data_IF_382968182200
#
_entry.id   IF_382968182200
#
_cell.length_a   1.000
_cell.length_b   1.000
_cell.length_c   1.000
_cell.angle_alpha   90.00
_cell.angle_beta   90.00
_cell.angle_gamma   90.00
#
_symmetry.space_group_name_H-M   'P 1'
#
loop_
_entity.id
_entity.type
_entity.pdbx_description
1 polymer ?
#
# COMPACT_ATOMS: atom_id res chain seq x y z
N UNK A 1 38.22 -12.50 -21.77
CA UNK A 1 36.86 -13.05 -21.10
C UNK A 1 36.10 -12.51 -22.66
N UNK A 2 35.17 -13.42 -22.85
CA UNK A 2 34.38 -13.20 -23.87
C UNK A 2 32.96 -12.60 -24.24
N UNK A 3 32.37 -12.12 -24.86
CA UNK A 3 31.16 -11.34 -25.02
C UNK A 3 30.10 -12.76 -24.36
N UNK A 4 29.84 -13.94 -23.93
CA UNK A 4 29.33 -15.15 -23.58
C UNK A 4 29.37 -14.77 -22.20
N UNK A 5 30.50 -14.21 -21.33
CA UNK A 5 30.70 -14.09 -20.12
C UNK A 5 29.75 -12.66 -19.23
N UNK A 6 29.68 -12.01 -20.49
CA UNK A 6 29.46 -10.33 -19.71
C UNK A 6 28.11 -10.85 -19.96
N UNK A 7 27.16 -11.61 -20.72
CA UNK A 7 25.78 -11.84 -20.78
C UNK A 7 25.51 -12.75 -19.92
N UNK A 8 26.23 -13.96 -19.48
CA UNK A 8 25.82 -14.24 -17.63
C UNK A 8 26.01 -13.50 -17.02
N UNK A 9 26.89 -13.21 -16.26
CA UNK A 9 26.79 -11.85 -15.72
C UNK A 9 25.89 -11.00 -15.93
N UNK A 10 25.25 -10.11 -16.68
CA UNK A 10 23.90 -9.55 -17.11
C UNK A 10 23.06 -10.15 -16.08
N UNK A 11 22.96 -11.44 -17.21
CA UNK A 11 21.45 -12.42 -17.02
C UNK A 11 21.31 -12.66 -15.12
N UNK A 12 22.83 -13.07 -14.62
CA UNK A 12 22.61 -13.16 -13.19
C UNK A 12 22.29 -12.15 -12.34
N UNK A 13 22.56 -10.84 -12.98
CA UNK A 13 22.29 -9.58 -12.24
C UNK A 13 20.90 -9.17 -12.17
N UNK A 14 20.37 -9.37 -13.35
CA UNK A 14 18.87 -8.57 -13.54
C UNK A 14 18.14 -9.82 -13.12
N UNK A 15 18.33 -11.59 -12.44
CA UNK A 15 17.76 -12.32 -12.18
C UNK A 15 17.50 -11.93 -10.93
N UNK A 16 18.88 -11.48 -9.74
CA UNK A 16 18.98 -11.12 -8.66
C UNK A 16 18.08 -9.99 -8.49
N UNK A 17 18.00 -8.93 -9.09
CA UNK A 17 16.97 -7.57 -8.98
C UNK A 17 15.87 -8.29 -9.31
N UNK A 18 15.33 -8.98 -10.69
CA UNK A 18 13.76 -9.73 -10.35
C UNK A 18 13.54 -10.59 -9.27
N UNK A 19 14.23 -10.98 -8.49
CA UNK A 19 14.03 -11.60 -7.41
C UNK A 19 13.57 -10.74 -6.22
N UNK A 20 14.41 -9.80 -5.47
CA UNK A 20 14.71 -8.91 -5.07
C UNK A 20 13.16 -8.17 -4.83
N UNK A 21 12.74 -7.26 -6.40
CA UNK A 21 11.45 -6.80 -6.79
C UNK A 21 10.46 -7.93 -6.33
N UNK A 22 10.38 -9.40 -6.72
CA UNK A 22 9.28 -10.06 -6.02
C UNK A 22 9.24 -10.52 -4.76
N UNK A 23 10.28 -10.63 -3.93
CA UNK A 23 10.30 -10.38 -2.43
C UNK A 23 9.55 -9.04 -1.85
N UNK A 24 10.14 -8.16 -2.69
CA UNK A 24 9.60 -7.05 -1.96
C UNK A 24 7.96 -6.63 -2.25
N UNK A 25 7.96 -7.20 -3.31
CA UNK A 25 6.55 -7.27 -3.99
C UNK A 25 5.43 -8.05 -3.14
N UNK A 26 5.96 -9.46 -2.70
CA UNK A 26 5.28 -10.16 -1.42
C UNK A 26 5.25 -9.51 -0.15
N UNK A 27 6.03 -9.13 0.32
CA UNK A 27 6.11 -8.25 1.65
C UNK A 27 5.15 -7.14 1.69
N UNK A 28 5.08 -6.15 0.68
CA UNK A 28 4.35 -4.92 0.62
C UNK A 28 2.80 -5.62 0.48
N UNK A 29 2.88 -6.93 -0.30
CA UNK A 29 0.88 -7.48 0.09
C UNK A 29 1.20 -7.93 1.44
N UNK A 30 1.79 -8.61 1.75
CA UNK A 30 1.49 -9.03 3.29
C UNK A 30 0.93 -8.17 4.39
N UNK A 31 2.08 -6.89 4.22
CA UNK A 31 1.61 -6.10 4.97
C UNK A 31 0.37 -5.37 5.07
N UNK A 32 0.00 -4.86 3.80
CA UNK A 32 -1.48 -4.51 3.60
C UNK A 32 -2.46 -5.34 4.20
N UNK A 33 -1.92 -6.72 4.12
CA UNK A 33 -3.19 -7.70 4.36
C UNK A 33 -3.06 -7.58 5.93
N UNK A 34 -2.27 -7.42 6.17
CA UNK A 34 -1.97 -7.51 8.36
C UNK A 34 -2.78 -6.27 8.75
N UNK A 35 -2.34 -5.22 7.81
CA UNK A 35 -2.52 -4.05 8.49
C UNK A 35 -4.81 -4.31 8.50
N UNK A 36 -4.73 -4.15 7.66
CA UNK A 36 -6.11 -4.66 7.19
C UNK A 36 -6.87 -5.95 8.43
N UNK A 37 -6.20 -7.24 8.79
CA UNK A 37 -6.36 -7.42 9.66
C UNK A 37 -6.25 -6.73 11.36
N UNK A 38 -5.35 -6.09 11.47
CA UNK A 38 -5.33 -5.67 12.93
C UNK A 38 -6.44 -4.02 12.94
N UNK A 39 -7.01 -3.53 11.47
CA UNK A 39 -7.79 -2.62 11.32
C UNK A 39 -9.24 -3.06 11.84
N UNK A 40 -9.34 -4.39 11.60
CA UNK A 40 -10.68 -5.19 11.39
C UNK A 40 -10.95 -5.74 13.17
N UNK A 41 -9.69 -6.50 13.59
CA UNK A 41 -9.33 -6.44 15.19
C UNK A 41 -9.92 -5.31 16.00
N UNK A 42 -9.26 -4.05 15.68
CA UNK A 42 -9.13 -2.55 16.59
C UNK A 42 -10.66 -2.06 16.12
N UNK A 43 -11.73 -2.69 14.95
CA UNK A 43 -13.02 -1.90 14.93
C UNK A 43 -13.55 -3.00 16.03
N UNK A 44 -13.43 -4.44 15.62
CA UNK A 44 -14.09 -5.13 16.33
C UNK A 44 -14.03 -4.38 18.11
N UNK A 45 -12.83 -4.71 18.73
CA UNK A 45 -12.83 -4.30 19.99
C UNK A 45 -12.73 -3.22 20.42
N UNK A 46 -13.58 -1.66 19.34
CA UNK A 46 -13.66 -0.60 19.97
C UNK A 46 -15.64 -0.89 19.62
N UNK A 47 -16.58 -1.98 19.00
CA UNK A 47 -17.55 -1.63 19.06
C UNK A 47 -17.73 -2.48 19.96
N UNK A 48 -17.24 -3.61 20.39
CA UNK A 48 -17.81 -4.29 21.85
C UNK A 48 -17.50 -3.46 23.15
N UNK A 49 -16.80 -2.44 23.77
CA UNK A 49 -16.42 -1.51 24.30
C UNK A 49 -17.58 -0.30 24.39
N UNK A 50 -18.04 -0.06 22.96
CA UNK A 50 -18.93 0.55 22.77
C UNK A 50 -20.18 0.43 23.03
N UNK A 51 -20.38 -1.12 22.78
CA UNK A 51 -22.11 -1.62 22.94
C UNK A 51 -21.98 -1.74 24.74
N UNK A 52 -21.01 -2.33 25.23
CA UNK A 52 -20.72 -2.52 26.77
C UNK A 52 -21.21 -1.27 27.12
N UNK A 53 -20.54 0.14 27.01
CA UNK A 53 -20.85 1.13 27.85
C UNK A 53 -22.38 1.86 27.10
N UNK A 54 -22.67 1.78 25.63
CA UNK A 54 -23.93 2.14 25.75
C UNK A 54 -25.06 1.19 26.83
N UNK A 55 -25.12 0.14 27.08
CA UNK A 55 -25.95 -0.49 28.00
C UNK A 55 -25.54 -0.24 29.43
N UNK A 56 -24.86 0.37 29.89
CA UNK A 56 -24.44 0.77 31.16
C UNK A 56 -23.26 -0.19 31.89
N UNK A 57 -22.67 -1.08 31.13
CA UNK A 57 -22.10 -2.61 31.38
C UNK A 57 -20.54 -2.29 30.95
N UNK A 58 -20.04 -3.05 31.55
CA UNK A 58 -18.18 -3.60 31.38
C UNK A 58 -18.36 -4.16 30.42
N UNK A 59 -17.50 -4.34 29.35
CA UNK A 59 -16.76 -5.05 28.60
C UNK A 59 -16.46 -6.58 29.42
N UNK A 60 -16.55 -7.86 29.09
CA UNK A 60 -16.64 -8.82 29.72
C UNK A 60 -14.51 -8.37 29.62
N UNK A 61 -14.31 -9.49 30.65
CA UNK A 61 -12.44 -9.35 30.42
C UNK A 61 -12.59 -10.50 29.97
N UNK A 62 -12.68 -11.66 29.91
CA UNK A 62 -12.25 -12.58 28.75
C UNK A 62 -12.67 -12.06 27.55
N UNK A 63 -13.67 -11.48 27.16
CA UNK A 63 -13.81 -11.21 25.66
C UNK A 63 -12.30 -9.89 25.67
N UNK A 64 -12.16 -9.02 26.84
CA UNK A 64 -11.45 -7.70 26.19
C UNK A 64 -9.76 -8.76 26.01
N UNK A 65 -9.43 -9.39 26.64
CA UNK A 65 -8.08 -10.14 26.54
C UNK A 65 -8.29 -10.96 25.21
N UNK A 66 -9.22 -11.36 24.89
CA UNK A 66 -9.06 -12.22 23.31
C UNK A 66 -9.28 -11.40 21.88
N UNK A 67 -10.47 -10.36 22.30
CA UNK A 67 -10.03 -9.09 21.31
C UNK A 67 -8.92 -8.64 21.16
N UNK A 68 -8.15 -7.97 22.58
CA UNK A 68 -7.16 -7.03 22.33
C UNK A 68 -5.67 -8.40 22.08
N UNK A 69 -5.64 -9.41 22.71
CA UNK A 69 -4.84 -10.22 22.44
C UNK A 69 -4.63 -10.65 20.61
N UNK A 70 -5.62 -10.74 19.78
CA UNK A 70 -5.71 -10.82 18.38
C UNK A 70 -5.32 -9.65 17.75
N UNK A 71 -5.70 -8.07 18.07
CA UNK A 71 -5.40 -7.05 18.00
C UNK A 71 -3.43 -7.10 17.68
N UNK A 72 -2.95 -7.27 19.57
CA UNK A 72 -1.85 -7.20 19.54
C UNK A 72 -0.59 -8.22 18.18
N UNK A 73 -1.25 -8.85 17.93
CA UNK A 73 -0.94 -10.06 17.24
C UNK A 73 -0.80 -9.64 15.87
N UNK A 74 -1.69 -9.19 15.26
CA UNK A 74 -1.55 -8.20 13.69
C UNK A 74 -0.56 -7.49 13.95
N UNK A 75 -0.57 -6.46 14.97
CA UNK A 75 0.13 -4.96 15.06
C UNK A 75 1.70 -5.67 15.28
N UNK A 76 1.49 -6.97 15.89
CA UNK A 76 3.46 -7.33 15.82
C UNK A 76 3.82 -8.35 14.77
N UNK A 77 3.26 -8.60 14.03
CA UNK A 77 3.09 -9.18 12.90
C UNK A 77 3.25 -7.75 11.49
N UNK A 78 2.55 -7.53 11.31
CA UNK A 78 2.92 -5.81 10.95
C UNK A 78 4.30 -5.43 10.90
N UNK A 79 4.25 -5.30 11.98
CA UNK A 79 5.75 -4.61 12.83
C UNK A 79 7.28 -5.29 11.95
N UNK A 80 6.44 -6.76 12.18
CA UNK A 80 7.76 -7.62 11.25
C UNK A 80 7.84 -7.13 10.36
N UNK A 81 6.80 -7.20 9.50
CA UNK A 81 7.30 -7.47 7.86
C UNK A 81 7.55 -6.06 7.95
N UNK A 82 7.13 -5.09 8.16
CA UNK A 82 7.82 -3.69 7.93
C UNK A 82 9.35 -3.91 8.41
N UNK A 83 9.95 -4.19 9.50
CA UNK A 83 10.80 -4.21 9.70
C UNK A 83 11.92 -4.49 8.60
N UNK A 84 11.65 -6.11 8.10
CA UNK A 84 11.84 -7.07 6.89
C UNK A 84 11.63 -5.97 5.75
N UNK A 85 10.85 -5.61 5.39
CA UNK A 85 10.67 -4.64 3.96
C UNK A 85 11.91 -3.16 4.13
N UNK A 86 12.41 -2.91 5.66
CA UNK A 86 13.46 -1.70 5.69
C UNK A 86 14.94 -2.07 5.59
N UNK A 87 15.15 -3.47 6.11
CA UNK A 87 15.90 -4.34 5.83
C UNK A 87 16.51 -4.74 4.01
N UNK A 88 15.34 -4.94 3.63
CA UNK A 88 15.36 -5.22 2.20
C UNK A 88 15.45 -4.11 1.22
N UNK A 89 15.11 -3.00 1.83
CA UNK A 89 15.52 -1.34 1.10
C UNK A 89 17.09 -1.09 1.75
N UNK A 90 17.63 -1.44 2.76
CA UNK A 90 18.66 -0.92 3.36
C UNK A 90 19.58 -1.97 2.35
N UNK A 91 19.03 -3.01 2.09
CA UNK A 91 20.11 -4.31 1.47
C UNK A 91 20.64 -4.11 -0.19
N UNK A 92 19.10 -3.11 -0.59
CA UNK A 92 19.22 -2.73 -2.04
C UNK A 92 20.85 -2.17 -2.63
N UNK A 93 21.98 -2.42 -3.06
CA UNK A 93 22.67 -1.50 -3.22
C UNK A 93 22.21 -0.29 -4.03
N UNK A 94 22.91 0.53 -4.27
CA UNK A 94 22.40 1.60 -4.61
C UNK A 94 22.45 1.75 -6.41
N UNK A 95 21.76 0.96 -6.80
CA UNK A 95 21.49 0.88 -8.45
C UNK A 95 20.72 1.89 -8.82
N UNK A 96 20.06 2.51 -8.22
CA UNK A 96 19.38 3.75 -8.88
C UNK A 96 20.30 4.55 -9.47
N UNK A 97 21.79 4.85 -9.36
CA UNK A 97 22.73 5.87 -9.74
C UNK A 97 22.68 5.70 -11.39
N UNK A 98 21.99 4.31 -11.96
CA UNK A 98 22.73 4.41 -13.09
C UNK A 98 21.25 4.23 -13.97
N UNK A 99 20.07 4.64 -13.63
CA UNK A 99 18.64 4.37 -14.37
C UNK A 99 18.41 6.08 -14.51
N UNK A 100 18.91 6.81 -13.79
CA UNK A 100 18.19 8.37 -14.32
C UNK A 100 18.82 9.08 -15.13
N UNK A 101 19.09 8.42 -16.26
CA UNK A 101 19.67 8.80 -17.49
C UNK A 101 19.01 8.51 -18.43
N UNK A 102 17.98 7.94 -18.91
CA UNK A 102 17.09 7.69 -20.03
C UNK A 102 15.00 7.67 -19.69
N UNK A 103 14.68 8.55 -18.72
CA UNK A 103 13.72 8.60 -19.41
C UNK A 103 13.01 10.08 -18.97
N UNK A 104 13.99 10.99 -19.58
CA UNK A 104 12.79 12.37 -20.06
C UNK A 104 12.63 12.55 -21.15
N UNK A 105 11.08 11.24 -21.15
CA UNK A 105 10.50 11.84 -21.62
C UNK A 105 8.50 12.72 -21.19
N UNK A 106 8.96 14.28 -21.49
CA UNK A 106 7.99 15.33 -21.29
C UNK A 106 6.98 14.61 -21.85
N UNK A 107 5.85 14.80 -20.84
CA UNK A 107 4.67 14.82 -21.74
C UNK A 107 3.97 16.12 -22.38
N UNK A 108 4.60 15.98 -23.81
CA UNK A 108 3.98 16.98 -24.82
C UNK A 108 2.50 17.15 -23.93
N UNK A 109 2.06 18.78 -24.14
CA UNK A 109 1.18 18.82 -23.46
C UNK A 109 0.23 18.86 -24.88
N UNK A 110 -1.06 18.01 -24.51
CA UNK A 110 -1.94 18.03 -24.71
C UNK A 110 -2.72 19.46 -25.62
N UNK A 111 -3.41 19.52 -27.17
CA UNK A 111 -4.08 20.79 -27.62
C UNK A 111 -5.20 20.19 -27.08
N UNK A 112 -6.12 21.50 -26.49
CA UNK A 112 -7.39 21.45 -25.96
C UNK A 112 -8.01 21.23 -27.60
N UNK A 113 -9.48 20.14 -27.12
CA UNK A 113 -9.78 20.00 -28.01
C UNK A 113 -11.18 21.33 -27.76
N UNK A 114 -10.95 21.94 -28.78
CA UNK A 114 -12.59 22.88 -29.26
C UNK A 114 -13.75 22.17 -29.56
N UNK A 115 -14.02 22.19 -28.72
CA UNK A 115 -15.92 21.81 -28.77
C UNK A 115 -16.79 22.92 -28.72
N UNK A 116 -17.17 23.55 -29.73
CA UNK A 116 -18.11 24.49 -30.11
C UNK A 116 -19.23 23.75 -29.90
N UNK A 117 -20.06 24.86 -29.53
CA UNK A 117 -21.20 25.27 -29.69
C UNK A 117 -22.44 25.20 -28.42
N UNK A 118 -23.30 26.02 -28.45
CA UNK A 118 -23.95 26.66 -27.13
C UNK A 118 -25.26 26.32 -26.96
N UNK A 119 -26.40 27.00 -26.00
CA UNK A 119 -27.05 26.24 -24.92
C UNK A 119 -28.61 25.74 -24.89
N UNK A 120 -29.09 25.37 -23.83
CA UNK A 120 -30.47 25.58 -23.50
C UNK A 120 -30.60 25.84 -22.19
N UNK A 121 -31.21 27.55 -22.14
CA UNK A 121 -32.66 27.63 -21.65
C UNK A 121 -32.88 28.32 -20.03
N UNK A 122 -33.70 29.28 -20.22
CA UNK A 122 -33.97 29.87 -18.76
C UNK A 122 -34.83 28.79 -17.95
N UNK A 123 -34.78 28.80 -16.74
CA UNK A 123 -35.94 28.41 -15.88
C UNK A 123 -37.46 29.16 -15.98
N UNK A 124 -38.54 28.97 -16.42
CA UNK A 124 -39.55 29.89 -15.58
C UNK A 124 -39.54 29.98 -14.47
N UNK A 125 -40.12 30.65 -13.40
CA UNK A 125 -40.93 31.39 -12.21
C UNK A 125 -41.28 30.08 -11.73
N UNK A 126 -40.51 30.36 -10.35
CA UNK A 126 -41.93 30.20 -9.05
C UNK A 126 -41.84 31.64 -8.41
N UNK A 127 -43.04 32.10 -8.05
CA UNK A 127 -43.85 32.80 -6.66
C UNK A 127 -45.30 32.54 -6.91
N UNK A 128 -45.41 31.53 -6.00
CA UNK A 128 -46.79 31.05 -5.73
C UNK A 128 -46.68 30.94 -4.42
#
# INVERSE_FOLDING_TARGET
MGLLDKLQVELNRAGKVAQDALDEGRLRLEIFRVRQLADKAAQALGYAVYRAKEKGEELDQAAWDRLSATLREHEAEATRIDAELKKLKDDAPAAEAAGEKSAEATPETAPAADAGAPPPADPPTSAG
#
